data_IF_382855545925
#
_entry.id   IF_382855545925
#
_cell.length_a   1.000
_cell.length_b   1.000
_cell.length_c   1.000
_cell.angle_alpha   90.00
_cell.angle_beta   90.00
_cell.angle_gamma   90.00
#
_symmetry.space_group_name_H-M   'P 1'
#
loop_
_entity.id
_entity.type
_entity.pdbx_description
1 polymer ?
#
# COMPACT_ATOMS: atom_id res chain seq x y z
N UNK A 1 -2.36 -15.56 0.20
CA UNK A 1 -3.68 -14.13 -0.23
C UNK A 1 -2.37 -13.05 -0.56
N UNK A 2 -1.23 -12.97 0.06
CA UNK A 2 -0.05 -11.50 -0.22
C UNK A 2 1.00 -12.54 -0.91
N UNK A 3 1.51 -13.58 -0.58
CA UNK A 3 2.64 -14.26 -1.57
C UNK A 3 2.74 -14.09 -3.00
N UNK A 4 1.14 -14.73 -3.30
CA UNK A 4 1.24 -14.92 -4.45
C UNK A 4 1.26 -14.02 -5.81
N UNK A 5 0.22 -12.94 -5.33
CA UNK A 5 0.93 -11.36 -6.17
C UNK A 5 2.25 -10.73 -6.32
N UNK A 6 2.58 -10.96 -4.91
CA UNK A 6 3.72 -10.38 -4.31
C UNK A 6 4.83 -10.71 -4.90
N UNK A 7 4.66 -12.45 -5.48
CA UNK A 7 6.24 -12.96 -5.90
C UNK A 7 5.80 -12.86 -7.32
N UNK A 8 4.56 -12.51 -8.17
CA UNK A 8 5.46 -12.32 -9.11
C UNK A 8 5.03 -10.54 -9.13
N UNK A 9 4.94 -9.87 -9.31
CA UNK A 9 5.88 -8.26 -9.03
C UNK A 9 7.49 -8.73 -8.52
N UNK A 10 7.24 -9.13 -8.08
CA UNK A 10 8.67 -9.65 -7.45
C UNK A 10 9.97 -9.95 -8.22
N UNK A 11 9.13 -11.19 -9.02
CA UNK A 11 9.67 -11.65 -10.33
C UNK A 11 9.80 -11.01 -11.73
N UNK A 12 8.85 -10.01 -11.42
CA UNK A 12 8.88 -9.04 -12.39
C UNK A 12 10.18 -7.95 -12.36
N UNK A 13 10.22 -7.24 -11.02
CA UNK A 13 11.44 -6.60 -10.80
C UNK A 13 12.95 -7.16 -10.30
N UNK A 14 13.09 -8.42 -10.28
CA UNK A 14 14.05 -9.11 -9.99
C UNK A 14 14.60 -9.93 -11.60
N UNK A 15 13.73 -10.50 -12.22
CA UNK A 15 13.95 -10.63 -14.03
C UNK A 15 14.26 -9.43 -14.63
N UNK A 16 13.89 -8.26 -14.52
CA UNK A 16 13.82 -7.15 -15.17
C UNK A 16 13.18 -7.32 -16.55
N UNK A 17 12.06 -8.87 -16.79
CA UNK A 17 12.19 -9.22 -18.10
C UNK A 17 10.37 -9.36 -17.64
N UNK A 18 9.28 -9.19 -18.82
CA UNK A 18 9.44 -9.07 -19.84
C UNK A 18 9.80 -6.81 -19.89
N UNK A 19 10.90 -6.57 -20.86
CA UNK A 19 10.83 -5.45 -20.94
C UNK A 19 10.09 -4.35 -21.10
N UNK A 20 9.05 -4.91 -22.07
CA UNK A 20 7.67 -4.44 -22.20
C UNK A 20 7.07 -3.52 -21.19
N UNK A 21 7.13 -4.74 -20.13
CA UNK A 21 6.63 -4.40 -18.58
C UNK A 21 6.88 -2.77 -17.71
N UNK A 22 8.41 -2.45 -18.05
CA UNK A 22 9.26 -1.40 -17.36
C UNK A 22 8.55 0.17 -17.78
N UNK A 23 7.67 0.08 -19.40
CA UNK A 23 7.55 0.95 -19.47
C UNK A 23 6.30 1.33 -18.59
N UNK A 24 5.50 0.72 -17.77
CA UNK A 24 4.57 0.86 -16.73
C UNK A 24 4.86 0.99 -15.13
N UNK A 25 6.40 1.32 -15.39
CA UNK A 25 6.70 1.83 -14.17
C UNK A 25 6.58 3.22 -13.36
N UNK A 26 6.12 3.20 -12.01
CA UNK A 26 5.81 4.90 -11.88
C UNK A 26 6.78 5.59 -11.49
N UNK A 27 8.15 4.92 -11.38
CA UNK A 27 9.42 5.85 -10.87
C UNK A 27 10.53 5.34 -11.47
N UNK A 28 10.76 5.70 -12.81
CA UNK A 28 11.66 4.63 -14.02
C UNK A 28 13.07 5.14 -13.19
N UNK A 29 14.03 3.84 -13.37
CA UNK A 29 15.59 3.73 -12.79
C UNK A 29 15.41 3.74 -11.03
N UNK A 30 14.52 3.44 -10.40
CA UNK A 30 14.63 3.72 -9.05
C UNK A 30 14.52 2.24 -8.79
N UNK A 31 15.65 1.84 -8.17
CA UNK A 31 15.25 0.26 -7.52
C UNK A 31 15.30 -0.85 -8.75
N UNK A 32 16.41 -0.66 -9.88
CA UNK A 32 16.21 -1.21 -11.52
C UNK A 32 17.81 -1.48 -11.21
N UNK A 33 18.52 -2.79 -10.88
CA UNK A 33 17.57 -3.84 -10.38
C UNK A 33 17.57 -3.96 -8.62
N UNK A 34 16.54 -4.65 -8.38
CA UNK A 34 16.34 -3.91 -6.59
C UNK A 34 17.43 -5.19 -5.62
N UNK A 35 17.68 -4.33 -5.06
CA UNK A 35 19.07 -4.84 -4.10
C UNK A 35 18.58 -6.25 -3.33
N UNK A 36 19.15 -6.97 -3.84
CA UNK A 36 18.88 -8.47 -3.28
C UNK A 36 18.75 -8.63 -1.71
N UNK A 37 19.80 -7.84 -0.99
CA UNK A 37 19.97 -8.19 0.30
C UNK A 37 18.51 -7.57 1.00
N UNK A 38 18.62 -6.28 0.56
CA UNK A 38 17.87 -5.39 1.26
C UNK A 38 15.97 -6.24 0.95
N UNK A 39 15.75 -6.75 -0.21
CA UNK A 39 14.54 -7.72 -1.02
C UNK A 39 14.42 -9.16 0.25
N UNK A 40 15.65 -9.33 1.08
CA UNK A 40 15.43 -10.36 1.70
C UNK A 40 15.22 -9.90 3.20
N UNK A 41 15.86 -9.10 3.63
CA UNK A 41 15.52 -8.48 4.71
C UNK A 41 13.94 -7.87 4.65
N UNK A 42 13.19 -7.62 3.30
CA UNK A 42 11.83 -7.38 3.54
C UNK A 42 10.76 -8.53 3.75
N UNK A 43 11.23 -9.60 2.70
CA UNK A 43 10.75 -10.84 2.99
C UNK A 43 10.78 -11.54 4.51
N UNK A 44 11.92 -11.55 4.87
CA UNK A 44 11.62 -11.69 6.33
C UNK A 44 11.03 -10.96 7.54
N UNK A 45 11.08 -9.89 7.40
CA UNK A 45 10.26 -8.99 8.38
C UNK A 45 8.78 -8.97 7.60
N UNK A 46 8.44 -9.06 6.82
CA UNK A 46 6.99 -9.58 6.57
C UNK A 46 6.45 -10.80 7.00
N UNK A 47 7.45 -11.77 6.67
CA UNK A 47 6.54 -13.07 7.40
C UNK A 47 7.03 -12.97 8.90
N UNK A 48 7.77 -12.61 9.64
CA UNK A 48 7.76 -12.40 11.19
C UNK A 48 6.50 -10.79 11.30
N UNK A 49 6.06 -10.44 10.22
CA UNK A 49 5.14 -9.63 11.06
C UNK A 49 4.09 -10.42 11.00
N UNK A 50 3.45 -11.36 9.60
CA UNK A 50 2.46 -11.77 9.50
C UNK A 50 2.49 -13.10 10.01
N UNK A 51 3.90 -13.54 10.80
CA UNK A 51 3.21 -15.40 11.44
C UNK A 51 3.70 -15.07 12.43
N UNK A 52 4.39 -13.88 13.41
CA UNK A 52 4.54 -13.69 15.12
C UNK A 52 3.50 -12.53 15.19
N UNK A 53 3.11 -11.79 14.93
CA UNK A 53 2.31 -10.97 15.12
C UNK A 53 0.92 -10.95 14.76
N UNK A 54 0.79 -11.22 13.38
CA UNK A 54 -0.55 -11.23 12.93
C UNK A 54 -1.47 -12.79 13.64
N UNK A 55 -1.11 -13.80 13.35
CA UNK A 55 -1.65 -15.09 13.91
C UNK A 55 -2.57 -14.95 15.35
N UNK A 56 -1.45 -14.33 16.37
CA UNK A 56 -1.88 -14.22 17.74
C UNK A 56 -3.10 -13.09 17.44
N UNK A 57 -2.74 -11.62 16.92
CA UNK A 57 -4.07 -10.60 16.91
C UNK A 57 -5.13 -11.34 16.32
N UNK A 58 -5.16 -12.11 15.04
CA UNK A 58 -6.43 -12.86 14.92
C UNK A 58 -6.58 -13.88 15.43
N UNK A 59 -5.99 -14.80 16.38
CA UNK A 59 -6.54 -15.37 17.40
C UNK A 59 -7.25 -14.65 18.68
N UNK A 60 -6.29 -13.54 19.42
CA UNK A 60 -7.30 -12.55 20.20
C UNK A 60 -8.55 -12.05 19.74
N UNK A 61 -8.97 -11.82 18.30
CA UNK A 61 -9.97 -11.45 17.40
C UNK A 61 -10.90 -12.06 17.37
N UNK A 62 -10.56 -13.44 17.12
CA UNK A 62 -11.67 -14.54 16.66
C UNK A 62 -12.18 -15.37 18.45
N UNK A 63 -11.33 -14.65 20.07
CA UNK A 63 -12.53 -15.07 21.38
C UNK A 63 -12.80 -14.11 21.24
N UNK A 64 -12.15 -12.72 21.21
CA UNK A 64 -13.42 -11.47 20.73
C UNK A 64 -15.15 -11.59 20.13
N UNK A 65 -15.03 -12.24 19.15
CA UNK A 65 -15.76 -12.63 18.07
C UNK A 65 -16.99 -14.01 18.58
N UNK A 66 -15.72 -15.03 19.25
CA UNK A 66 -16.80 -15.93 20.12
C UNK A 66 -17.52 -15.16 21.42
N UNK A 67 -17.43 -14.08 21.19
CA UNK A 67 -18.36 -13.63 22.19
C UNK A 67 -19.95 -13.38 21.97
N UNK A 68 -19.74 -13.11 20.30
CA UNK A 68 -20.70 -12.35 19.93
C UNK A 68 -21.72 -13.47 19.04
N UNK A 69 -20.54 -14.87 19.60
CA UNK A 69 -21.93 -16.11 18.76
C UNK A 69 -22.10 -16.19 17.69
N UNK A 70 -21.80 -15.58 16.35
CA UNK A 70 -22.70 -15.76 15.04
C UNK A 70 -21.14 -16.41 14.19
N UNK A 71 -19.89 -16.05 14.43
CA UNK A 71 -18.84 -16.01 13.87
C UNK A 71 -18.30 -17.21 12.98
N UNK A 72 -18.47 -18.24 13.70
CA UNK A 72 -18.48 -19.87 13.17
C UNK A 72 -19.21 -20.80 13.12
N UNK A 73 -20.72 -19.64 12.21
CA UNK A 73 -21.65 -20.61 12.13
C UNK A 73 -21.25 -21.62 11.03
N UNK A 74 -21.58 -22.92 10.33
CA UNK A 74 -21.45 -24.03 9.54
C UNK A 74 -22.07 -23.69 8.03
N UNK A 75 -23.33 -22.37 8.03
CA UNK A 75 -23.78 -21.89 7.32
C UNK A 75 -23.58 -20.55 7.06
N UNK A 76 -23.05 -21.08 5.76
CA UNK A 76 -22.65 -19.99 4.66
C UNK A 76 -23.17 -18.41 4.52
N UNK A 77 -22.60 -17.65 4.50
CA UNK A 77 -22.73 -15.83 4.62
C UNK A 77 -23.67 -16.20 3.32
N UNK A 78 -24.74 -15.72 2.74
CA UNK A 78 -25.57 -14.85 1.61
C UNK A 78 -24.70 -14.02 0.73
N UNK A 79 -24.49 -13.86 -0.49
CA UNK A 79 -23.52 -13.28 -1.31
C UNK A 79 -24.28 -11.58 -1.17
N UNK A 80 -25.04 -11.66 -0.91
CA UNK A 80 -25.61 -9.77 -0.12
C UNK A 80 -25.18 -9.87 0.96
N UNK A 81 -24.84 -10.56 2.29
CA UNK A 81 -24.42 -10.46 3.21
C UNK A 81 -22.34 -10.05 3.23
N UNK A 82 -22.18 -11.37 2.36
CA UNK A 82 -20.66 -10.68 2.05
C UNK A 82 -20.39 -9.58 1.80
N UNK A 83 -21.43 -9.22 0.89
CA UNK A 83 -21.36 -7.75 0.29
C UNK A 83 -21.51 -6.83 0.96
N UNK A 84 -22.64 -6.59 1.53
CA UNK A 84 -23.04 -5.93 2.74
C UNK A 84 -21.67 -5.69 3.70
N UNK A 85 -21.22 -6.83 4.50
CA UNK A 85 -20.24 -6.66 5.15
C UNK A 85 -19.02 -5.96 4.74
N UNK A 86 -18.93 -6.49 3.89
CA UNK A 86 -17.51 -5.54 3.18
C UNK A 86 -17.35 -4.25 3.24
N UNK A 87 -18.75 -3.74 2.12
CA UNK A 87 -18.86 -2.39 2.18
C UNK A 87 -18.58 -1.45 3.55
N UNK A 88 -19.19 -2.18 4.15
CA UNK A 88 -19.60 -1.09 5.55
C UNK A 88 -18.16 -1.30 6.36
N UNK A 89 -17.38 -2.46 6.25
CA UNK A 89 -16.40 -2.72 7.15
C UNK A 89 -15.22 -1.48 6.46
N UNK A 90 -15.64 -0.84 5.39
CA UNK A 90 -14.26 -0.23 4.22
C UNK A 90 -14.18 0.98 5.41
N UNK A 91 -15.23 1.75 5.50
CA UNK A 91 -15.40 2.85 6.58
C UNK A 91 -14.66 3.11 7.78
N UNK A 92 -14.96 2.02 8.46
CA UNK A 92 -13.86 1.84 9.81
C UNK A 92 -12.77 1.66 9.66
N UNK A 93 -12.17 0.85 8.85
CA UNK A 93 -11.32 0.60 7.92
C UNK A 93 -10.66 1.85 7.78
N UNK A 94 -11.14 2.84 6.76
CA UNK A 94 -10.56 3.94 5.79
C UNK A 94 -10.18 4.49 7.55
N UNK A 95 -11.05 5.10 8.01
CA UNK A 95 -10.78 6.17 9.46
C UNK A 95 -9.65 5.32 10.34
N UNK A 96 -9.43 4.53 10.66
CA UNK A 96 -8.39 3.75 11.62
C UNK A 96 -7.34 4.18 10.81
N UNK A 97 -7.28 3.44 9.17
CA UNK A 97 -5.94 3.34 8.36
C UNK A 97 -5.62 4.77 8.65
N UNK A 98 -6.70 5.56 7.91
CA UNK A 98 -5.80 6.93 8.07
C UNK A 98 -5.56 7.97 9.24
N UNK A 99 -5.92 7.50 10.12
CA UNK A 99 -5.91 8.76 11.35
C UNK A 99 -4.23 7.87 12.14
N UNK A 100 -4.39 6.22 12.23
CA UNK A 100 -2.93 5.84 12.73
C UNK A 100 -1.84 5.76 12.01
N UNK A 101 -2.34 5.95 10.29
CA UNK A 101 -0.95 6.36 9.34
C UNK A 101 -0.63 7.61 9.47
N UNK A 102 -1.24 8.90 9.66
CA UNK A 102 -1.03 10.00 10.12
C UNK A 102 -0.27 10.45 11.14
N UNK A 103 -0.98 9.73 12.30
CA UNK A 103 -0.71 9.76 13.84
C UNK A 103 1.10 9.05 13.51
N UNK A 104 1.30 7.99 12.78
CA UNK A 104 2.52 7.43 12.65
C UNK A 104 3.65 8.46 11.90
N UNK A 105 3.00 9.58 11.12
CA UNK A 105 3.65 10.71 10.12
C UNK A 105 4.40 11.56 11.88
N UNK A 106 3.60 11.24 12.70
CA UNK A 106 4.67 12.83 13.60
C UNK A 106 5.91 12.63 13.85
N UNK A 107 6.93 13.26 14.05
CA UNK A 107 7.86 13.30 14.00
C UNK A 107 8.72 12.14 14.49
N UNK A 108 8.15 12.48 15.90
CA UNK A 108 9.29 11.05 16.94
C UNK A 108 8.33 9.52 16.30
N UNK A 109 7.17 9.51 16.11
CA UNK A 109 6.78 8.19 15.82
C UNK A 109 7.25 7.31 13.95
N UNK A 110 7.30 8.84 13.42
CA UNK A 110 7.80 8.34 12.08
C UNK A 110 9.33 8.09 12.35
N UNK A 111 10.22 8.68 12.95
CA UNK A 111 11.55 8.60 12.90
C UNK A 111 11.87 6.70 13.50
N UNK A 112 10.78 6.54 14.57
CA UNK A 112 10.96 4.70 15.35
C UNK A 112 10.89 4.15 14.57
N UNK A 113 9.05 4.13 14.30
CA UNK A 113 8.24 3.26 14.25
C UNK A 113 7.81 3.12 12.16
N UNK A 114 8.00 4.56 11.72
CA UNK A 114 7.31 4.51 10.31
C UNK A 114 8.73 4.51 9.00
N UNK A 115 9.57 5.44 9.75
CA UNK A 115 10.36 5.25 8.81
C UNK A 115 11.50 4.31 8.08
N UNK A 116 11.37 3.15 9.04
CA UNK A 116 11.60 1.99 8.06
C UNK A 116 10.68 1.50 6.49
N UNK A 117 9.13 1.75 6.91
CA UNK A 117 8.30 1.31 5.95
C UNK A 117 9.05 2.82 4.82
N UNK A 118 9.23 3.89 4.71
CA UNK A 118 9.84 4.63 3.94
C UNK A 118 11.11 4.25 3.43
N UNK A 119 11.62 3.44 3.74
CA UNK A 119 13.27 3.03 3.35
C UNK A 119 13.37 3.04 1.66
N UNK A 120 12.31 2.29 1.28
CA UNK A 120 11.62 2.20 -0.07
C UNK A 120 10.64 2.97 -0.84
N UNK A 121 11.69 4.24 -1.44
CA UNK A 121 10.81 5.72 -2.13
C UNK A 121 10.27 5.16 -3.25
N UNK A 122 10.34 4.26 -3.80
CA UNK A 122 9.60 3.32 -5.01
C UNK A 122 9.40 1.97 -4.58
N UNK A 123 8.33 1.69 -4.02
CA UNK A 123 7.90 0.52 -3.76
C UNK A 123 8.38 -0.33 -4.44
N UNK A 124 8.43 -1.84 -4.04
CA UNK A 124 8.14 -3.08 -4.53
C UNK A 124 7.08 -3.91 -3.92
N UNK A 125 6.58 -4.85 -4.70
CA UNK A 125 4.58 -5.21 -3.93
C UNK A 125 5.03 -5.67 -2.74
N UNK A 126 5.99 -6.45 -2.31
CA UNK A 126 6.09 -7.15 -1.22
C UNK A 126 6.71 -6.57 0.29
N UNK A 127 6.93 -5.06 -0.11
CA UNK A 127 7.37 -3.93 0.64
C UNK A 127 6.01 -2.87 1.82
N UNK A 128 5.04 -3.83 1.18
CA UNK A 128 3.89 -3.29 1.86
C UNK A 128 3.77 -3.93 3.04
N UNK A 129 4.26 -4.63 3.62
CA UNK A 129 4.23 -5.50 4.31
C UNK A 129 5.95 -5.14 5.50
N UNK A 130 6.63 -4.47 5.13
CA UNK A 130 8.03 -4.32 5.39
C UNK A 130 7.71 -2.97 6.50
N UNK A 131 7.44 -3.29 7.20
CA UNK A 131 6.29 -2.05 8.27
C UNK A 131 7.11 -2.91 9.53
N UNK A 132 7.19 -1.69 10.95
CA UNK A 132 7.55 -2.18 12.05
C UNK A 132 6.50 -2.99 12.80
N UNK A 133 7.13 -3.72 13.64
CA UNK A 133 5.59 -4.46 14.56
C UNK A 133 4.96 -4.03 14.96
N UNK A 134 5.16 -2.24 15.65
CA UNK A 134 3.69 -1.79 16.18
C UNK A 134 2.91 -1.04 14.64
N UNK A 135 3.99 -0.45 13.89
CA UNK A 135 2.99 -0.02 12.66
C UNK A 135 2.18 -1.34 11.61
N UNK A 136 2.66 -2.13 11.90
CA UNK A 136 2.17 -3.52 11.42
C UNK A 136 0.33 -4.06 12.15
N UNK A 137 0.78 -3.60 13.46
CA UNK A 137 -0.51 -3.80 14.08
C UNK A 137 -1.72 -2.22 13.65
N UNK A 138 -1.23 -0.97 13.96
CA UNK A 138 -1.79 -0.24 14.18
C UNK A 138 -2.39 0.31 12.15
N UNK A 139 -1.90 0.09 11.30
CA UNK A 139 -1.98 0.24 10.10
C UNK A 139 -2.36 -0.92 9.53
N UNK A 140 -2.37 -1.91 9.22
CA UNK A 140 -2.75 -3.36 8.89
C UNK A 140 -3.09 -4.37 9.65
N UNK A 141 -3.53 -4.33 10.80
CA UNK A 141 -4.34 -5.48 11.59
C UNK A 141 -5.61 -4.87 12.08
N UNK A 142 -5.59 -3.69 12.75
CA UNK A 142 -6.56 -2.66 13.49
C UNK A 142 -7.42 -2.90 12.29
N UNK A 143 -7.05 -1.63 11.13
CA UNK A 143 -7.79 -1.71 10.25
C UNK A 143 -8.88 -2.50 9.19
N UNK A 144 -8.03 -3.60 9.34
CA UNK A 144 -8.48 -5.19 8.60
C UNK A 144 -9.48 -5.73 9.24
N UNK A 145 -9.74 -5.52 11.05
CA UNK A 145 -10.31 -6.08 11.69
C UNK A 145 -11.23 -5.42 12.63
N UNK A 146 -11.12 -3.99 12.49
CA UNK A 146 -12.18 -2.89 13.23
C UNK A 146 -13.70 -3.12 12.52
N UNK A 147 -13.76 -3.14 11.35
CA UNK A 147 -15.06 -3.54 10.73
C UNK A 147 -15.74 -4.45 11.25
N UNK A 148 -15.00 -5.93 10.44
CA UNK A 148 -15.57 -7.51 10.50
C UNK A 148 -15.84 -7.31 12.36
N UNK A 149 -14.79 -7.18 13.44
CA UNK A 149 -15.18 -7.06 14.79
C UNK A 149 -16.69 -6.10 14.98
N UNK A 150 -16.99 -5.16 14.72
CA UNK A 150 -18.10 -4.41 15.15
C UNK A 150 -19.44 -4.99 14.67
N UNK A 151 -19.56 -5.73 13.19
CA UNK A 151 -20.38 -6.25 12.76
C UNK A 151 -20.69 -7.59 13.05
N UNK A 152 -19.49 -8.49 13.50
CA UNK A 152 -19.59 -10.04 14.06
C UNK A 152 -19.63 -10.66 12.58
N UNK A 153 -18.94 -10.31 11.56
CA UNK A 153 -18.88 -10.61 10.34
C UNK A 153 -18.20 -12.00 10.00
N UNK A 154 -19.09 -13.21 9.59
CA UNK A 154 -18.76 -14.46 9.38
C UNK A 154 -17.45 -14.81 8.57
N UNK A 155 -16.27 -15.85 9.13
CA UNK A 155 -15.34 -16.04 9.15
C UNK A 155 -14.99 -15.91 7.39
N UNK A 156 -15.41 -16.51 6.34
CA UNK A 156 -15.51 -16.35 5.32
C UNK A 156 -15.43 -15.11 4.58
N UNK A 157 -16.45 -14.39 4.82
CA UNK A 157 -16.40 -12.58 4.75
C UNK A 157 -14.85 -11.79 5.01
N UNK A 158 -14.21 -11.88 6.29
CA UNK A 158 -13.08 -12.00 6.51
C UNK A 158 -12.04 -12.27 5.86
N UNK A 159 -12.02 -13.19 5.28
CA UNK A 159 -11.08 -14.38 4.23
C UNK A 159 -11.05 -13.58 3.04
N UNK A 160 -12.14 -13.07 2.44
CA UNK A 160 -12.34 -12.23 1.22
C UNK A 160 -11.86 -10.62 1.80
N UNK A 161 -12.01 -10.36 2.46
CA UNK A 161 -11.87 -8.51 3.10
C UNK A 161 -10.45 -9.21 3.18
N UNK A 162 -9.71 -9.32 3.94
CA UNK A 162 -8.18 -9.98 3.78
C UNK A 162 -7.34 -9.94 2.46
N UNK A 163 -8.24 -10.79 1.60
CA UNK A 163 -8.04 -11.32 0.25
C UNK A 163 -7.56 -9.80 -0.43
N UNK A 164 -8.65 -9.03 -0.48
CA UNK A 164 -8.85 -7.68 -1.27
C UNK A 164 -7.62 -6.38 -0.52
N UNK A 165 -7.82 -6.96 0.23
CA UNK A 165 -7.08 -5.91 1.13
C UNK A 165 -5.35 -5.94 0.69
N UNK A 166 -4.95 -7.31 1.16
CA UNK A 166 -3.39 -7.65 0.72
C UNK A 166 -3.16 -7.92 -0.80
N UNK A 167 -4.66 -7.93 -1.30
CA UNK A 167 -4.15 -7.75 -3.52
C UNK A 167 -3.94 -6.26 -3.30
N UNK A 168 -4.74 -5.53 -2.73
CA UNK A 168 -4.94 -4.00 -2.88
C UNK A 168 -3.36 -3.16 -2.20
N UNK A 169 -2.70 -3.87 -1.60
CA UNK A 169 -1.67 -3.55 -0.64
C UNK A 169 -0.70 -3.68 -1.80
N UNK A 170 -0.33 -5.08 -2.33
CA UNK A 170 0.79 -5.11 -3.03
C UNK A 170 0.45 -4.37 -4.83
N UNK A 171 -0.69 -4.21 -4.65
CA UNK A 171 -0.41 -2.99 -6.33
C UNK A 171 -0.37 -1.83 -5.64
N UNK A 172 -0.91 -1.26 -4.81
CA UNK A 172 -0.70 0.30 -4.06
C UNK A 172 1.11 0.18 -3.90
N UNK A 173 1.93 -0.91 -3.92
CA UNK A 173 3.24 -0.54 -3.80
C UNK A 173 4.15 -1.61 -4.72
N UNK A 174 3.77 -2.11 -5.86
CA UNK A 174 4.15 -3.01 -6.52
C UNK A 174 4.71 -2.02 -7.70
N UNK A 175 4.77 -0.72 -7.75
CA UNK A 175 5.72 0.00 -8.58
C UNK A 175 5.08 0.02 -10.02
N UNK A 176 4.26 -0.11 -10.28
CA UNK A 176 3.68 -0.34 -11.66
C UNK A 176 2.41 -0.14 -11.85
N UNK A 177 2.04 1.08 -12.89
CA UNK A 177 0.98 1.28 -12.86
C UNK A 177 0.22 -0.02 -14.19
N UNK A 178 -0.30 -0.84 -14.23
CA UNK A 178 -0.13 -1.98 -15.18
C UNK A 178 -1.83 -1.39 -15.66
N UNK A 179 -2.01 -1.96 -16.66
CA UNK A 179 -3.60 -1.79 -17.13
C UNK A 179 -4.66 -2.74 -16.42
N UNK A 180 -5.63 -2.57 -16.55
CA UNK A 180 -6.67 -3.45 -15.67
C UNK A 180 -6.60 -3.32 -14.03
N UNK A 181 -5.66 -2.72 -13.40
CA UNK A 181 -5.41 -2.86 -11.69
C UNK A 181 -5.70 -1.54 -11.83
N UNK A 182 -6.32 -1.11 -10.63
CA UNK A 182 -6.17 0.03 -9.88
C UNK A 182 -5.09 1.12 -9.55
N UNK A 183 -5.05 2.33 -9.75
CA UNK A 183 -3.80 3.17 -9.86
C UNK A 183 -3.06 3.10 -8.22
N UNK A 184 -1.72 2.47 -8.85
CA UNK A 184 -1.12 3.30 -7.32
C UNK A 184 0.01 4.38 -7.09
N UNK A 185 -0.76 5.05 -8.14
CA UNK A 185 -0.29 6.95 -8.50
C UNK A 185 -0.60 7.52 -6.79
N UNK A 186 -1.26 7.58 -5.56
CA UNK A 186 -2.10 7.80 -4.56
C UNK A 186 -0.77 7.76 -3.80
N UNK A 187 -0.77 6.27 -3.53
CA UNK A 187 0.58 5.74 -2.61
C UNK A 187 1.88 5.99 -2.87
N UNK A 188 2.12 5.86 -4.09
CA UNK A 188 3.41 6.45 -4.57
C UNK A 188 3.55 7.63 -4.24
N UNK A 189 2.82 8.47 -4.63
CA UNK A 189 2.80 9.91 -4.55
C UNK A 189 2.90 10.03 -2.60
N UNK A 190 2.41 9.33 -1.85
CA UNK A 190 2.94 9.48 -0.47
C UNK A 190 4.27 9.14 0.02
N UNK A 191 4.47 8.32 -0.19
CA UNK A 191 6.08 7.48 -0.46
C UNK A 191 6.88 8.64 -1.10
N UNK A 192 6.70 9.28 -1.92
CA UNK A 192 7.44 10.70 -2.31
C UNK A 192 7.48 12.21 -1.70
N UNK A 193 6.09 12.05 -1.35
CA UNK A 193 5.93 13.54 -0.10
C UNK A 193 6.10 13.18 1.50
N UNK A 194 5.96 12.20 1.77
CA UNK A 194 5.61 11.63 2.74
C UNK A 194 4.85 12.43 3.60
N UNK A 195 4.11 13.18 3.38
CA UNK A 195 3.13 14.65 3.95
C UNK A 195 1.75 14.76 3.32
N UNK A 196 1.70 13.80 2.61
CA UNK A 196 0.03 14.20 1.34
C UNK A 196 -0.02 12.33 1.50
N UNK A 197 -1.70 11.98 1.23
CA UNK A 197 -1.99 10.86 0.75
C UNK A 197 -2.06 10.30 1.66
N UNK A 198 -2.45 9.61 2.97
CA UNK A 198 -2.60 9.27 4.33
C UNK A 198 -3.53 8.12 3.83
N UNK A 199 -4.46 8.61 3.98
CA UNK A 199 -5.83 7.35 3.39
C UNK A 199 -5.59 6.31 2.34
N UNK A 200 -6.30 5.23 2.38
CA UNK A 200 -6.58 4.21 1.49
C UNK A 200 -7.60 4.10 0.42
N UNK A 201 -8.64 5.05 0.95
CA UNK A 201 -9.79 5.27 -0.19
C UNK A 201 -9.67 6.86 -0.49
N UNK A 202 -8.53 7.87 0.16
CA UNK A 202 -8.90 9.35 -0.29
C UNK A 202 -9.87 10.19 0.37
N UNK A 203 -10.94 9.47 0.85
CA UNK A 203 -11.80 10.76 1.25
C UNK A 203 -11.22 10.93 2.53
N UNK A 204 -10.94 10.60 3.49
CA UNK A 204 -10.27 11.54 4.85
C UNK A 204 -9.10 12.44 3.77
N UNK A 205 -8.25 12.36 3.60
CA UNK A 205 -7.30 13.13 2.96
C UNK A 205 -7.96 14.43 2.01
N UNK A 206 -9.42 14.03 1.52
CA UNK A 206 -10.10 15.26 0.95
C UNK A 206 -10.91 16.12 1.91
N UNK A 207 -11.05 15.69 2.90
CA UNK A 207 -12.02 16.20 3.87
C UNK A 207 -10.87 16.63 4.57
N UNK A 208 -9.85 16.71 5.35
CA UNK A 208 -8.93 16.86 5.67
C UNK A 208 -7.71 17.89 5.53
N UNK A 209 -7.66 18.15 3.65
CA UNK A 209 -7.05 18.79 3.01
C UNK A 209 -5.34 17.86 2.64
N UNK A 210 -5.35 17.05 2.96
CA UNK A 210 -4.14 16.48 2.90
C UNK A 210 -3.68 15.64 1.37
N UNK A 211 -4.16 15.89 0.45
CA UNK A 211 -4.33 15.76 -0.67
C UNK A 211 -3.93 16.94 -1.81
N UNK A 212 -3.81 17.98 -1.34
CA UNK A 212 -3.86 19.02 -2.14
C UNK A 212 -2.79 19.34 -3.23
N UNK A 213 -1.79 19.01 -2.85
CA UNK A 213 -0.93 19.17 -3.66
C UNK A 213 -0.71 17.81 -5.09
N UNK A 214 -0.70 16.40 -3.83
CA UNK A 214 -1.49 15.85 -4.54
C UNK A 214 -2.27 15.88 -6.05
N UNK A 215 -3.34 16.53 -5.80
CA UNK A 215 -4.57 16.89 -6.75
C UNK A 215 -3.64 17.81 -7.79
N UNK A 216 -2.94 18.71 -7.31
CA UNK A 216 -2.54 19.93 -8.40
C UNK A 216 -1.28 18.99 -9.00
N UNK A 217 -0.66 18.01 -8.89
CA UNK A 217 0.11 17.15 -9.60
C UNK A 217 -0.24 16.19 -10.66
N UNK A 218 0.76 16.08 -11.45
CA UNK A 218 0.83 15.07 -12.93
C UNK A 218 0.13 13.62 -12.39
N UNK A 219 0.29 13.31 -11.19
CA UNK A 219 0.81 12.08 -10.26
C UNK A 219 -1.10 12.00 -10.51
N UNK A 220 -1.75 12.94 -10.36
CA UNK A 220 -3.03 12.96 -10.04
C UNK A 220 -3.82 12.80 -11.55
N UNK A 221 -3.51 13.30 -12.47
CA UNK A 221 -3.87 13.45 -13.46
C UNK A 221 -4.05 11.44 -14.48
N UNK A 222 -2.89 11.03 -13.67
CA UNK A 222 -2.69 9.83 -13.62
C UNK A 222 -3.08 8.53 -12.85
N UNK A 223 -3.68 9.13 -11.92
CA UNK A 223 -4.77 8.65 -11.23
C UNK A 223 -5.86 7.57 -11.64
N UNK A 224 -6.08 6.94 -12.10
CA UNK A 224 -7.16 6.18 -12.81
C UNK A 224 -6.72 4.84 -13.09
N UNK A 225 -7.60 4.21 -13.04
CA UNK A 225 -7.53 2.22 -13.85
C UNK A 225 -7.25 2.77 -15.15
N UNK A 226 -5.84 2.32 -15.75
CA UNK A 226 -5.72 1.72 -17.14
C UNK A 226 -5.96 1.13 -17.72
N UNK A 227 -7.04 1.26 -18.53
CA UNK A 227 -7.65 0.51 -19.83
C UNK A 227 -7.62 0.25 -21.49
N UNK A 228 -6.34 1.19 -21.51
CA UNK A 228 -5.50 0.83 -22.27
C UNK A 228 -4.23 0.41 -22.18
N UNK A 229 -3.48 -0.32 -23.29
CA UNK A 229 -1.48 -0.62 -23.34
C UNK A 229 -0.88 0.88 -23.37
N UNK A 230 -1.39 1.69 -23.73
CA UNK A 230 -0.46 2.53 -23.60
C UNK A 230 -0.39 3.24 -22.08
N UNK A 231 1.13 3.28 -21.65
CA UNK A 231 1.13 3.91 -20.14
C UNK A 231 0.77 5.20 -20.01
N UNK A 232 0.13 5.49 -18.82
CA UNK A 232 0.20 7.15 -18.69
C UNK A 232 0.70 8.17 -18.67
N UNK A 233 2.61 7.68 -18.14
CA UNK A 233 3.31 8.61 -18.48
C UNK A 233 3.56 8.97 -19.64
N UNK A 234 3.11 8.40 -20.74
CA UNK A 234 3.77 9.01 -22.12
C UNK A 234 1.95 9.71 -22.64
N UNK A 235 0.70 9.77 -21.94
CA UNK A 235 -0.03 10.38 -22.32
C UNK A 235 0.03 11.60 -21.45
N UNK A 236 0.17 11.79 -19.73
CA UNK A 236 0.57 12.90 -19.29
C UNK A 236 2.05 12.83 -18.54
N UNK A 237 2.77 13.35 -19.63
CA UNK A 237 4.37 13.19 -19.14
C UNK A 237 4.69 14.36 -18.15
N UNK A 238 5.48 13.28 -16.93
CA UNK A 238 6.25 14.19 -16.32
C UNK A 238 7.19 15.91 -16.30
N UNK A 239 7.24 17.01 -15.43
CA UNK A 239 7.96 17.49 -15.80
C UNK A 239 9.08 17.20 -16.10
N UNK A 240 10.32 16.85 -17.25
CA UNK A 240 11.43 17.14 -16.99
C UNK A 240 12.53 17.49 -16.16
N UNK A 241 13.11 16.98 -15.24
CA UNK A 241 14.28 17.39 -14.55
C UNK A 241 15.29 18.05 -15.69
N UNK A 242 14.93 19.57 -15.41
CA UNK A 242 16.36 20.12 -16.25
C UNK A 242 17.58 19.64 -16.19
N UNK A 243 18.29 19.04 -17.19
CA UNK A 243 19.04 18.22 -17.17
C UNK A 243 20.74 18.75 -16.21
N UNK A 244 20.95 18.22 -15.26
CA UNK A 244 21.84 18.89 -14.22
C UNK A 244 23.69 19.29 -15.36
N UNK A 245 23.54 19.79 -16.28
CA UNK A 245 24.33 20.01 -17.25
C UNK A 245 24.81 21.38 -17.69
N UNK A 246 24.73 22.28 -16.82
CA UNK A 246 24.97 23.79 -17.35
C UNK A 246 25.36 24.21 -16.21
N UNK A 247 25.92 23.77 -15.37
CA UNK A 247 26.41 24.97 -14.06
C UNK A 247 27.80 24.45 -13.45
N UNK A 248 28.64 24.53 -13.96
CA UNK A 248 29.89 24.24 -13.01
C UNK A 248 30.93 24.75 -14.20
N UNK A 249 31.23 25.94 -14.41
CA UNK A 249 32.19 26.75 -15.18
C UNK A 249 32.37 28.00 -14.41
N UNK A 250 33.47 28.58 -14.01
CA UNK A 250 34.28 29.21 -12.44
C UNK A 250 33.34 29.40 -11.54
N UNK A 251 34.23 28.60 -10.56
CA UNK A 251 35.44 29.96 -9.53
C UNK A 251 36.46 29.08 -9.79
N UNK A 252 37.52 29.83 -10.97
CA UNK A 252 38.54 29.44 -9.96
C UNK A 252 39.61 30.81 -9.87
N UNK A 253 40.04 30.79 -8.65
CA UNK A 253 41.18 32.18 -7.72
C UNK A 253 40.18 33.21 -7.46
N UNK A 254 40.59 33.16 -6.38
CA UNK A 254 41.06 33.89 -5.43
C UNK A 254 41.71 33.45 -3.79
#
# INVERSE_FOLDING_TARGET
MYWLPGALFMLLDLALWPEQVRQYKVQPGTNEPVPTWALIKCVLVANFNQVVLSVPFLWGCYHLMLLKGEVLSPVLPSLPSVVFDILVSLIPKEITFYYFHRLLHHRWLYKYFHKMHHEWQSPVGVVGDYTHPLEHILVTMIPLMVGPLLLGSHLVTIWVLAALASIGTIINHCGYHLPLLPSPEYHDYHHLKFTECYGNLGILDYLHGTDRKFRQSVNYLRHKTLYALEPLTHTFPGEKKASASGVNRRIKKH
#
